data_IF_849090427704
#
_entry.id   IF_849090427704
#
_cell.length_a   1.000
_cell.length_b   1.000
_cell.length_c   1.000
_cell.angle_alpha   90.00
_cell.angle_beta   90.00
_cell.angle_gamma   90.00
#
_symmetry.space_group_name_H-M   'P 1'
#
loop_
_entity.id
_entity.type
_entity.pdbx_description
1 polymer ?
#
# COMPACT_ATOMS: atom_id res chain seq x y z
N UNK A 1 -8.79 7.56 -12.11
CA UNK A 1 -7.93 6.66 -11.08
C UNK A 1 -8.40 5.32 -11.52
N UNK A 2 -8.32 4.53 -12.28
CA UNK A 2 -8.97 3.16 -12.63
C UNK A 2 -8.16 2.11 -11.57
N UNK A 3 -8.71 1.72 -10.29
CA UNK A 3 -7.80 0.65 -9.63
C UNK A 3 -8.53 -0.77 -9.52
N UNK A 4 -7.92 -1.66 -9.31
CA UNK A 4 -7.90 -2.64 -8.87
C UNK A 4 -8.41 -3.07 -7.64
N UNK A 5 -7.92 -2.42 -6.68
CA UNK A 5 -7.72 -2.70 -5.15
C UNK A 5 -7.84 -1.33 -3.98
N UNK A 6 -8.59 -1.60 -2.92
CA UNK A 6 -8.51 -0.34 -2.23
C UNK A 6 -8.68 -0.55 -0.72
N UNK A 7 -7.79 -0.14 0.52
CA UNK A 7 -7.35 -0.44 1.71
C UNK A 7 -8.45 0.40 2.42
N UNK A 8 -9.09 0.12 3.21
CA UNK A 8 -9.69 1.21 4.43
C UNK A 8 -8.93 0.18 5.82
N UNK A 9 -8.11 1.24 6.52
CA UNK A 9 -7.60 1.12 7.62
C UNK A 9 -6.96 -0.89 7.95
N UNK A 10 -7.64 -1.36 8.34
CA UNK A 10 -7.76 -2.72 8.24
C UNK A 10 -8.07 -4.24 7.58
N UNK A 11 -8.81 -3.61 6.62
CA UNK A 11 -9.26 -4.11 5.67
C UNK A 11 -9.45 -3.56 4.18
N UNK A 12 -9.18 -4.77 2.97
CA UNK A 12 -9.21 -4.07 2.13
C UNK A 12 -9.58 -4.95 0.79
N UNK A 13 -9.86 -4.34 -0.22
CA UNK A 13 -11.37 -4.66 -1.06
C UNK A 13 -10.55 -4.99 -2.74
N UNK A 14 -10.89 -5.79 -3.59
CA UNK A 14 -10.55 -6.32 -4.60
C UNK A 14 -11.56 -6.42 -5.68
N UNK A 15 -11.57 -6.08 -6.73
CA UNK A 15 -12.02 -6.91 -8.08
C UNK A 15 -11.99 -7.84 -7.57
N UNK A 16 -13.30 -8.91 -8.25
CA UNK A 16 -12.95 -10.36 -8.00
C UNK A 16 -12.38 -11.18 -9.68
N UNK A 17 -12.12 -10.31 -11.01
CA UNK A 17 -11.09 -10.60 -12.21
C UNK A 17 -9.93 -10.82 -11.46
N UNK A 18 -9.70 -10.46 -10.31
CA UNK A 18 -7.96 -9.90 -10.42
C UNK A 18 -7.47 -10.51 -8.95
N UNK A 19 -8.91 -11.38 -7.98
CA UNK A 19 -8.38 -11.16 -6.78
C UNK A 19 -7.76 -12.95 -6.81
N UNK A 20 -7.34 -13.48 -7.45
CA UNK A 20 -5.84 -14.41 -7.48
C UNK A 20 -4.69 -14.26 -7.64
N UNK A 21 -4.62 -12.66 -7.81
CA UNK A 21 -3.25 -11.79 -7.70
C UNK A 21 -2.19 -11.95 -6.33
N UNK A 22 -1.64 -12.51 -5.79
CA UNK A 22 -1.05 -12.34 -4.68
C UNK A 22 -0.39 -11.35 -4.65
N UNK A 23 0.43 -10.64 -5.57
CA UNK A 23 0.71 -9.14 -5.51
C UNK A 23 0.14 -8.51 -5.27
N UNK A 24 -1.10 -7.74 -5.94
CA UNK A 24 -1.70 -7.14 -5.46
C UNK A 24 -2.38 -7.19 -3.73
N UNK A 25 -3.21 -8.42 -3.51
CA UNK A 25 -2.62 -8.80 -2.03
C UNK A 25 -2.38 -8.20 -0.67
N UNK A 26 -0.51 -8.38 -1.55
CA UNK A 26 0.17 -8.03 -0.62
C UNK A 26 0.57 -6.39 -1.02
N UNK A 27 0.52 -5.78 -1.92
CA UNK A 27 0.17 -3.95 -1.78
C UNK A 27 -1.06 -3.13 -0.83
N UNK A 28 -1.97 -4.37 -1.37
CA UNK A 28 -2.87 -3.89 0.03
C UNK A 28 -2.61 -4.08 1.28
N UNK A 29 -1.98 -5.25 1.71
CA UNK A 29 -1.22 -4.93 3.26
C UNK A 29 -1.11 -4.46 3.77
N UNK A 30 0.36 -3.65 2.60
CA UNK A 30 1.42 -2.48 2.68
C UNK A 30 0.01 -1.56 3.19
N UNK A 31 -0.69 -1.31 2.48
CA UNK A 31 -1.72 0.10 2.97
C UNK A 31 -1.92 0.00 4.19
N UNK A 32 -2.25 -1.47 4.53
CA UNK A 32 -2.59 -2.19 5.98
C UNK A 32 -1.66 -1.44 6.84
N UNK A 33 -0.64 -1.85 6.73
CA UNK A 33 1.02 -1.55 7.64
C UNK A 33 0.14 0.48 8.13
N UNK A 34 0.58 0.57 6.95
CA UNK A 34 0.88 2.22 6.74
C UNK A 34 -0.62 3.32 7.10
N UNK A 35 -1.55 2.08 7.25
CA UNK A 35 -3.05 2.94 7.81
C UNK A 35 -2.84 2.63 9.51
N UNK A 36 -2.39 1.39 10.06
CA UNK A 36 -1.94 1.03 11.64
C UNK A 36 -0.96 1.96 12.54
N UNK A 37 0.16 2.25 11.31
CA UNK A 37 0.99 3.66 11.36
C UNK A 37 0.62 4.66 12.09
N UNK A 38 0.39 5.32 10.96
CA UNK A 38 -0.28 6.98 10.58
C UNK A 38 -1.48 7.21 11.60
N UNK A 39 -2.55 5.68 11.57
CA UNK A 39 -3.80 6.31 11.88
C UNK A 39 -4.58 6.95 10.65
N UNK A 40 -6.01 6.72 10.85
CA UNK A 40 -7.18 7.20 9.94
C UNK A 40 -6.87 8.45 9.70
N UNK A 41 -6.68 9.56 9.80
CA UNK A 41 -7.06 10.76 9.58
C UNK A 41 -5.48 11.23 9.17
N UNK A 42 -4.53 11.14 9.67
CA UNK A 42 -3.01 11.37 9.02
C UNK A 42 -2.85 10.86 8.14
N UNK A 43 -3.21 9.31 7.57
CA UNK A 43 -2.77 8.55 6.44
C UNK A 43 -3.74 9.26 5.17
N UNK A 44 -4.92 9.57 5.73
CA UNK A 44 -6.38 10.14 4.58
C UNK A 44 -5.24 11.67 4.22
N UNK A 45 -4.86 12.48 4.80
CA UNK A 45 -4.92 13.43 4.76
C UNK A 45 -2.97 13.32 4.48
N UNK A 46 -2.17 12.86 4.27
CA UNK A 46 -1.16 12.26 3.68
C UNK A 46 -1.81 12.03 1.87
N UNK A 47 -2.37 10.91 2.31
CA UNK A 47 -2.83 10.10 0.68
C UNK A 47 -3.21 11.26 0.30
N UNK A 48 -3.77 11.99 0.12
CA UNK A 48 -4.64 12.79 -0.47
C UNK A 48 -3.78 13.69 -1.14
N UNK A 49 -2.99 14.38 -0.21
CA UNK A 49 -1.74 15.76 -0.35
C UNK A 49 -0.75 15.28 -1.48
N UNK A 50 -0.52 14.04 -1.41
CA UNK A 50 0.42 13.12 -1.79
C UNK A 50 0.06 12.92 -3.80
N UNK A 51 -0.90 12.70 -3.94
CA UNK A 51 -1.66 12.15 -5.03
C UNK A 51 -1.51 13.79 -5.61
N UNK A 52 -2.74 14.82 -4.64
CA UNK A 52 -2.34 16.21 -5.34
C UNK A 52 -1.24 16.25 -5.80
N UNK A 53 -0.02 16.18 -5.54
CA UNK A 53 1.28 16.59 -5.53
C UNK A 53 1.85 16.01 -6.55
N UNK A 54 2.05 15.35 -6.61
CA UNK A 54 2.82 13.83 -7.48
C UNK A 54 2.33 13.20 -8.25
N UNK A 55 1.00 12.91 -8.35
CA UNK A 55 0.21 12.00 -8.82
C UNK A 55 -0.01 10.50 -8.07
N UNK A 56 -1.16 9.80 -8.79
CA UNK A 56 -0.83 8.77 -8.31
C UNK A 56 0.01 7.24 -8.02
N UNK A 57 0.76 7.05 -9.11
CA UNK A 57 1.58 6.38 -9.54
C UNK A 57 2.97 6.74 -8.73
N UNK A 58 3.04 8.14 -8.20
CA UNK A 58 4.42 8.46 -8.45
C UNK A 58 4.44 9.08 -6.57
N UNK A 59 2.96 9.29 -5.83
CA UNK A 59 2.59 9.34 -4.40
C UNK A 59 3.70 8.54 -3.55
N UNK A 60 4.70 8.61 -2.56
CA UNK A 60 5.29 7.86 -1.66
C UNK A 60 4.72 7.11 -1.49
N UNK A 61 3.93 6.83 -0.45
CA UNK A 61 3.04 5.69 -0.40
C UNK A 61 2.77 4.62 -0.71
N UNK A 62 2.54 5.39 -2.59
CA UNK A 62 2.52 4.23 -3.59
C UNK A 62 3.46 3.65 -3.69
N UNK A 63 4.59 4.34 -4.16
CA UNK A 63 5.94 4.05 -4.02
C UNK A 63 6.34 2.73 -3.11
N UNK A 64 6.04 2.94 -2.06
CA UNK A 64 6.37 1.97 -0.72
C UNK A 64 5.84 0.68 -1.19
N UNK A 65 4.19 0.91 -1.51
CA UNK A 65 3.71 -0.67 -1.82
C UNK A 65 3.94 -0.87 -3.22
N UNK A 66 4.52 -0.07 -4.42
CA UNK A 66 5.08 -1.02 -5.78
C UNK A 66 6.71 -1.34 -5.18
N UNK A 67 7.00 -0.77 -4.30
CA UNK A 67 8.32 -1.52 -4.14
C UNK A 67 8.59 -2.99 -3.36
N UNK A 68 7.69 -2.85 -2.33
CA UNK A 68 7.61 -4.00 -1.52
C UNK A 68 6.53 -4.97 -2.44
N UNK A 69 5.67 -4.84 -3.16
CA UNK A 69 4.87 -5.80 -4.37
C UNK A 69 5.91 -6.28 -4.63
N UNK A 70 6.82 -5.44 -5.37
CA UNK A 70 7.79 -6.20 -6.16
C UNK A 70 8.75 -7.08 -5.73
N UNK A 71 9.11 -6.57 -4.82
CA UNK A 71 10.33 -6.84 -3.59
C UNK A 71 9.29 -8.42 -3.28
N UNK A 72 8.30 -8.95 -3.13
CA UNK A 72 7.55 -9.80 -2.70
C UNK A 72 7.69 -10.77 -4.17
N UNK A 73 7.38 -10.13 -5.26
CA UNK A 73 6.74 -10.98 -6.62
C UNK A 73 8.55 -11.45 -7.10
N UNK A 74 9.15 -10.66 -6.65
CA UNK A 74 10.33 -11.49 -7.03
C UNK A 74 11.16 -12.82 -6.47
N UNK A 75 10.68 -12.64 -4.93
CA UNK A 75 10.53 -14.01 -4.18
C UNK A 75 11.84 -13.26 -3.38
N UNK A 76 11.85 -12.19 -2.78
CA UNK A 76 12.51 -11.69 -1.63
C UNK A 76 12.18 -12.18 -0.45
N UNK A 77 13.52 -12.04 0.82
CA UNK A 77 13.40 -12.81 1.62
C UNK A 77 12.18 -11.96 2.73
N UNK A 78 12.00 -12.94 3.54
CA UNK A 78 10.56 -12.38 4.82
C UNK A 78 11.39 -11.60 5.39
N UNK A 79 10.15 -10.26 5.97
CA UNK A 79 10.61 -9.76 6.76
C UNK A 79 9.56 -9.05 7.48
N UNK A 80 9.35 -8.35 9.04
CA UNK A 80 8.30 -7.42 9.37
C UNK A 80 8.22 -6.09 8.65
N UNK A 81 6.79 -6.28 7.77
CA UNK A 81 6.25 -4.82 7.21
C UNK A 81 6.38 -3.66 7.81
N UNK A 82 5.51 -4.30 9.04
CA UNK A 82 5.01 -3.44 10.15
C UNK A 82 6.02 -2.52 10.40
N UNK A 83 7.42 -3.18 11.12
CA UNK A 83 8.49 -2.52 11.83
C UNK A 83 8.94 -1.83 10.15
N UNK A 84 9.23 -2.63 9.24
CA UNK A 84 9.73 -1.44 7.91
C UNK A 84 9.06 0.03 7.64
N UNK A 85 8.01 -0.02 7.90
CA UNK A 85 6.76 0.74 7.30
C UNK A 85 6.68 2.30 8.50
N UNK A 86 6.95 1.67 9.57
CA UNK A 86 7.37 2.73 11.07
C UNK A 86 8.64 3.38 10.99
N UNK A 87 9.36 2.59 10.11
CA UNK A 87 10.75 3.24 9.79
C UNK A 87 11.40 3.96 8.93
N UNK A 88 10.04 4.27 7.69
CA UNK A 88 9.73 4.83 6.19
C UNK A 88 9.01 5.96 6.47
N UNK A 89 8.11 5.94 7.06
CA UNK A 89 6.68 7.24 7.31
C UNK A 89 6.49 7.66 8.32
#
# INVERSE_FOLDING_TARGET
MDVDGITYKNTYYLLPQIASGLRLHFHELVHVAQWAQLGAVAFIERYISEIQTFGYESAPLEKIAYALDSFFSNGGEKFDITSYIAQKI
#
